data_IF_995065599660
#
_entry.id   IF_995065599660
#
_cell.length_a   1.000
_cell.length_b   1.000
_cell.length_c   1.000
_cell.angle_alpha   90.00
_cell.angle_beta   90.00
_cell.angle_gamma   90.00
#
_symmetry.space_group_name_H-M   'P 1'
#
loop_
_entity.id
_entity.type
_entity.pdbx_description
1 polymer ?
#
# COMPACT_ATOMS: atom_id res chain seq x y z
N UNK A 1 -20.95 2.07 -19.94
CA UNK A 1 -20.96 0.46 -20.71
C UNK A 1 -18.95 0.08 -20.25
N UNK A 2 -18.70 -1.33 -20.36
CA UNK A 2 -17.68 -1.83 -20.06
C UNK A 2 -16.68 -1.14 -20.78
N UNK A 3 -16.78 -1.13 -22.03
CA UNK A 3 -15.71 -0.57 -23.39
C UNK A 3 -15.66 1.50 -23.09
N UNK A 4 -16.61 1.65 -22.22
CA UNK A 4 -16.23 3.28 -21.96
C UNK A 4 -14.88 3.46 -20.86
N UNK A 5 -14.55 2.48 -19.87
CA UNK A 5 -13.83 2.40 -18.96
C UNK A 5 -12.31 2.35 -19.47
N UNK A 6 -11.57 3.31 -19.05
CA UNK A 6 -9.99 3.35 -19.40
C UNK A 6 -9.40 2.03 -19.16
N UNK A 7 -9.59 1.55 -18.02
CA UNK A 7 -9.09 0.10 -17.87
C UNK A 7 -9.33 -1.05 -19.29
N UNK A 8 -10.42 -1.11 -19.72
CA UNK A 8 -11.08 -1.65 -20.99
C UNK A 8 -10.66 -1.75 -22.09
N UNK A 9 -10.63 -0.26 -22.80
CA UNK A 9 -10.08 0.16 -23.83
C UNK A 9 -8.40 -0.32 -24.56
N UNK A 10 -8.33 -0.63 -25.85
CA UNK A 10 -7.44 -1.36 -26.46
C UNK A 10 -6.41 -0.07 -26.06
N UNK A 11 -5.34 -0.63 -26.15
CA UNK A 11 -4.23 0.46 -26.16
C UNK A 11 -3.57 0.34 -27.75
N UNK A 12 -3.51 1.47 -28.45
CA UNK A 12 -2.95 1.59 -29.70
C UNK A 12 -1.79 0.83 -30.05
N UNK A 13 -0.65 1.09 -29.06
CA UNK A 13 0.62 0.99 -28.64
C UNK A 13 0.92 -0.94 -28.94
N UNK A 14 -0.58 -2.18 -28.84
CA UNK A 14 -0.25 -3.15 -28.43
C UNK A 14 -1.36 -3.83 -29.41
N UNK A 15 -1.89 -3.16 -30.45
CA UNK A 15 -2.66 -3.86 -31.13
C UNK A 15 -2.66 -4.93 -32.20
N UNK A 16 -1.27 -5.49 -32.33
CA UNK A 16 -0.68 -6.69 -33.15
C UNK A 16 0.46 -7.39 -32.20
N UNK A 17 0.22 -6.89 -30.82
CA UNK A 17 1.09 -7.32 -30.04
C UNK A 17 1.39 -9.26 -30.07
N UNK A 18 0.67 -9.73 -30.73
CA UNK A 18 0.39 -11.62 -30.70
C UNK A 18 1.04 -11.84 -32.01
N UNK A 19 1.50 -10.82 -32.51
CA UNK A 19 2.77 -10.88 -33.84
C UNK A 19 3.81 -10.37 -33.93
N UNK A 20 4.21 -9.77 -32.63
CA UNK A 20 5.99 -9.22 -32.67
C UNK A 20 6.45 -10.77 -32.63
N UNK A 21 7.88 -10.45 -32.40
CA UNK A 21 8.60 -11.29 -31.70
C UNK A 21 8.93 -11.07 -30.06
N UNK A 22 9.37 -11.96 -29.25
CA UNK A 22 9.17 -11.83 -27.86
C UNK A 22 10.02 -10.50 -27.18
N UNK A 23 11.21 -10.43 -28.21
CA UNK A 23 12.24 -9.19 -27.68
C UNK A 23 11.22 -7.59 -27.98
N UNK A 24 10.10 -7.87 -28.74
CA UNK A 24 9.29 -6.71 -29.31
C UNK A 24 8.21 -6.55 -28.19
N UNK A 25 7.76 -7.27 -27.82
CA UNK A 25 7.12 -7.65 -26.96
C UNK A 25 7.03 -7.27 -25.62
N UNK A 26 8.50 -7.66 -24.85
CA UNK A 26 9.05 -6.98 -23.93
C UNK A 26 9.74 -6.02 -24.14
N UNK A 27 9.89 -5.19 -24.83
CA UNK A 27 10.09 -3.71 -25.41
C UNK A 27 8.64 -2.75 -25.46
N UNK A 28 7.35 -2.94 -25.77
CA UNK A 28 6.13 -2.74 -25.76
C UNK A 28 5.73 -2.54 -24.01
N UNK A 29 5.90 -4.07 -23.29
CA UNK A 29 5.70 -3.94 -22.31
C UNK A 29 6.67 -2.53 -21.40
N UNK A 30 7.84 -2.43 -21.68
CA UNK A 30 8.61 -1.43 -20.80
C UNK A 30 8.26 -0.20 -21.00
N UNK A 31 7.48 -0.03 -22.41
CA UNK A 31 7.52 1.50 -22.54
C UNK A 31 6.56 1.80 -22.09
N UNK A 32 5.15 0.99 -21.96
CA UNK A 32 4.00 1.07 -21.39
C UNK A 32 4.46 1.24 -19.56
N UNK A 33 5.13 0.62 -19.16
CA UNK A 33 5.62 0.27 -17.54
C UNK A 33 5.61 2.00 -17.22
N UNK A 34 6.97 2.54 -18.36
CA UNK A 34 7.18 3.75 -18.07
C UNK A 34 6.38 4.97 -17.70
N UNK A 35 5.25 4.66 -18.18
CA UNK A 35 4.11 5.49 -17.85
C UNK A 35 3.46 5.64 -16.41
N UNK A 36 3.84 4.55 -15.47
CA UNK A 36 2.94 4.10 -14.19
C UNK A 36 3.56 5.33 -13.46
N UNK A 37 4.94 5.85 -13.24
CA UNK A 37 5.73 6.42 -12.61
C UNK A 37 5.17 8.15 -12.92
N UNK A 38 4.67 8.21 -14.04
CA UNK A 38 4.03 9.49 -14.25
C UNK A 38 3.03 9.78 -13.77
N UNK A 39 1.90 8.40 -14.02
CA UNK A 39 0.57 8.59 -13.43
C UNK A 39 0.62 9.17 -11.75
N UNK A 40 1.28 8.02 -11.46
CA UNK A 40 1.29 7.83 -9.92
C UNK A 40 1.95 9.53 -9.18
N UNK A 41 3.12 10.01 -9.78
CA UNK A 41 3.66 11.40 -10.08
C UNK A 41 2.48 12.57 -9.81
N UNK A 42 1.52 12.32 -10.71
CA UNK A 42 0.45 13.79 -11.07
C UNK A 42 -0.43 13.46 -9.96
N UNK A 43 -0.42 12.20 -9.25
CA UNK A 43 -1.43 12.03 -8.02
C UNK A 43 -0.87 12.48 -6.64
N UNK A 44 0.17 12.58 -6.60
CA UNK A 44 0.75 12.96 -4.96
C UNK A 44 0.32 13.53 -4.08
N UNK A 45 -0.49 14.83 -4.71
CA UNK A 45 -1.45 15.96 -3.64
C UNK A 45 -2.28 15.01 -2.74
N UNK A 46 -2.84 13.94 -3.62
CA UNK A 46 -4.03 13.17 -3.33
C UNK A 46 -3.34 12.42 -1.88
N UNK A 47 -2.39 11.38 -2.63
CA UNK A 47 -1.11 10.75 -1.70
C UNK A 47 -1.11 11.10 -0.26
N UNK A 48 -0.71 12.31 -1.05
CA UNK A 48 -0.46 13.10 0.64
C UNK A 48 -1.40 13.29 2.05
N UNK A 49 -2.55 14.02 1.11
CA UNK A 49 -3.71 13.78 2.07
C UNK A 49 -4.10 12.42 2.65
N UNK A 50 -4.25 11.41 1.59
CA UNK A 50 -4.46 10.23 2.57
C UNK A 50 -3.64 9.90 3.43
N UNK A 51 -2.32 10.28 3.50
CA UNK A 51 -0.74 9.93 4.19
C UNK A 51 -1.63 10.52 5.60
N UNK A 52 -1.87 12.19 5.49
CA UNK A 52 -2.31 12.66 7.03
C UNK A 52 -3.78 12.70 7.75
N UNK A 53 -4.72 11.93 6.72
CA UNK A 53 -5.86 10.90 7.22
C UNK A 53 -4.81 9.80 7.63
N UNK A 54 -4.50 8.52 7.60
CA UNK A 54 -3.69 7.72 8.04
C UNK A 54 -2.81 7.89 9.58
N UNK A 55 -1.90 9.00 9.13
CA UNK A 55 -1.33 9.85 10.18
C UNK A 55 -2.12 10.13 11.53
N UNK A 56 -2.90 10.71 11.16
CA UNK A 56 -4.14 10.95 12.26
C UNK A 56 -4.99 10.29 12.72
N UNK A 57 -4.96 9.02 12.36
CA UNK A 57 -5.87 7.45 13.05
C UNK A 57 -4.83 7.06 13.48
N UNK A 58 -3.81 6.76 13.05
CA UNK A 58 -2.78 6.43 13.70
C UNK A 58 -2.35 6.50 15.17
N UNK A 59 -2.15 8.05 15.19
CA UNK A 59 -1.89 8.67 16.04
C UNK A 59 -2.88 9.10 17.31
N UNK A 60 -4.43 8.63 17.20
CA UNK A 60 -5.56 7.97 18.00
C UNK A 60 -5.39 6.72 18.57
N UNK A 61 -4.66 6.12 17.86
CA UNK A 61 -4.77 4.36 17.87
C UNK A 61 -5.56 3.85 17.27
N UNK A 62 -6.02 4.13 16.43
CA UNK A 62 -6.76 3.57 14.77
C UNK A 62 -5.83 2.86 13.90
N UNK A 63 -6.29 2.37 13.39
CA UNK A 63 -5.59 1.36 12.20
C UNK A 63 -5.52 1.44 10.66
N UNK A 64 -5.04 0.77 9.52
CA UNK A 64 -5.51 1.26 8.17
C UNK A 64 -5.72 -0.52 7.89
N UNK A 65 -6.83 0.20 7.04
CA UNK A 65 -6.99 -1.40 6.42
C UNK A 65 -7.26 -0.94 4.67
N UNK A 66 -6.35 -1.85 4.22
CA UNK A 66 -6.45 -2.21 2.54
C UNK A 66 -8.01 -3.10 2.21
N UNK A 67 -8.81 -2.84 1.46
CA UNK A 67 -9.62 -4.03 0.90
C UNK A 67 -9.54 -3.99 -0.09
N UNK A 68 -10.02 -5.20 -0.88
CA UNK A 68 -9.62 -5.79 -2.30
C UNK A 68 -10.47 -6.73 -3.21
N UNK A 69 -10.49 -7.50 -4.29
CA UNK A 69 -10.83 -8.69 -5.00
C UNK A 69 -9.32 -8.34 -5.69
N UNK A 70 -8.85 -9.81 -6.50
CA UNK A 70 -8.15 -10.19 -6.88
C UNK A 70 -6.93 -9.74 -6.80
N UNK A 71 -6.18 -9.13 -7.74
CA UNK A 71 -4.80 -7.90 -7.88
C UNK A 71 -4.76 -7.28 -6.48
N UNK A 72 -5.60 -6.43 -6.92
CA UNK A 72 -6.11 -5.11 -5.75
C UNK A 72 -5.56 -5.68 -4.47
N UNK A 73 -6.82 -6.18 -3.71
CA UNK A 73 -6.68 -7.90 -2.80
C UNK A 73 -5.42 -7.83 -2.40
N UNK A 74 -4.47 -8.77 -2.87
CA UNK A 74 -3.52 -9.30 -3.06
C UNK A 74 -2.50 -7.97 -2.93
N UNK A 75 -2.27 -7.46 -3.59
CA UNK A 75 -1.07 -5.72 -3.32
C UNK A 75 -1.64 -5.38 -2.19
N UNK A 76 -2.67 -5.36 -1.50
CA UNK A 76 -3.23 -4.69 0.00
C UNK A 76 -2.19 -5.67 0.60
N UNK A 77 -2.59 -6.95 0.86
CA UNK A 77 -1.96 -7.93 1.94
C UNK A 77 -0.76 -7.63 1.85
N UNK A 78 0.04 -7.46 0.77
CA UNK A 78 1.77 -7.58 0.38
C UNK A 78 2.07 -5.93 1.35
N UNK A 79 1.65 -5.00 0.78
CA UNK A 79 2.24 -4.20 1.39
C UNK A 79 1.59 -4.20 3.35
N UNK A 80 0.64 -4.15 3.67
CA UNK A 80 0.03 -4.86 5.06
C UNK A 80 1.54 -6.24 5.22
N UNK A 81 1.25 -7.11 4.86
CA UNK A 81 2.51 -8.14 5.62
C UNK A 81 4.29 -7.70 5.44
N UNK A 82 4.57 -6.67 4.68
CA UNK A 82 5.88 -5.76 4.96
C UNK A 82 5.93 -5.01 5.89
N UNK A 83 5.05 -3.97 6.50
CA UNK A 83 4.95 -3.19 7.70
C UNK A 83 5.31 -3.97 8.95
N UNK A 84 5.32 -5.06 9.78
CA UNK A 84 5.86 -5.65 10.76
C UNK A 84 7.21 -5.52 10.67
N UNK A 85 7.98 -6.69 9.57
CA UNK A 85 9.13 -6.56 9.34
C UNK A 85 10.01 -5.28 8.66
N UNK A 86 9.32 -4.27 8.39
CA UNK A 86 9.99 -3.17 7.93
C UNK A 86 9.94 -1.54 9.12
N UNK A 87 8.69 -1.86 9.95
CA UNK A 87 8.70 -0.90 10.57
C UNK A 87 8.42 -1.54 12.53
N UNK A 88 8.61 -2.57 12.19
CA UNK A 88 8.37 -3.22 13.53
C UNK A 88 7.18 -3.12 14.24
N UNK A 89 6.14 -2.84 14.01
CA UNK A 89 4.92 -2.62 14.33
C UNK A 89 3.92 -3.88 14.39
N UNK A 90 2.97 -4.10 15.24
CA UNK A 90 1.85 -4.92 15.42
C UNK A 90 1.47 -5.71 13.94
N UNK A 91 1.24 -6.91 13.66
CA UNK A 91 0.39 -7.10 12.20
C UNK A 91 -1.00 -6.74 12.07
N UNK A 92 -1.18 -6.08 13.20
CA UNK A 92 -3.22 -5.74 13.23
C UNK A 92 -2.75 -4.06 12.97
N UNK A 93 -1.86 -3.21 12.48
CA UNK A 93 -1.65 -2.43 12.93
C UNK A 93 -2.16 -1.61 11.75
N UNK A 94 -1.93 -2.38 10.58
CA UNK A 94 -1.85 -2.34 8.93
C UNK A 94 -2.48 -3.69 8.33
N UNK A 95 -3.83 -3.62 8.28
CA UNK A 95 -4.19 -5.02 7.62
C UNK A 95 -4.71 -5.45 6.38
N UNK A 96 -4.40 -6.26 5.11
CA UNK A 96 -4.77 -6.61 4.38
C UNK A 96 -6.61 -7.75 4.01
N UNK A 97 -7.40 -7.41 3.79
CA UNK A 97 -8.92 -8.04 3.55
C UNK A 97 -8.99 -8.20 2.11
N UNK A 98 -8.93 -9.55 1.56
CA UNK A 98 -8.86 -9.67 0.08
C UNK A 98 -10.73 -10.74 0.40
N UNK A 99 -11.68 -10.58 -1.03
CA UNK A 99 -12.31 -10.97 -1.56
C UNK A 99 -12.21 -12.26 -1.53
N UNK A 100 -13.03 -13.85 -0.91
CA UNK A 100 -13.00 -14.88 -0.77
C UNK A 100 -11.97 -15.43 0.33
N UNK A 101 -11.04 -14.36 0.83
CA UNK A 101 -10.72 -14.51 1.81
C UNK A 101 -9.04 -15.49 1.81
N UNK A 102 -8.51 -16.09 2.74
CA UNK A 102 -7.10 -16.90 2.29
C UNK A 102 -6.93 -17.38 1.21
N UNK A 103 -7.91 -17.91 0.77
CA UNK A 103 -7.77 -19.09 -0.25
C UNK A 103 -7.41 -18.22 -1.43
N UNK A 104 -8.02 -16.99 -1.15
CA UNK A 104 -8.16 -16.05 -2.58
C UNK A 104 -6.18 -15.34 -2.86
N UNK A 105 -5.65 -15.37 -1.76
CA UNK A 105 -4.43 -15.34 -2.21
C UNK A 105 -3.54 -16.37 -2.80
N UNK A 106 -3.87 -17.69 -2.69
CA UNK A 106 -3.37 -18.39 -4.14
C UNK A 106 -4.01 -18.76 -5.12
N UNK A 107 -5.20 -18.91 -5.06
CA UNK A 107 -5.88 -19.13 -6.26
C UNK A 107 -7.47 -18.07 -6.43
N UNK A 108 -7.80 -17.72 -7.82
CA UNK A 108 -8.33 -17.11 -8.30
C UNK A 108 -9.90 -17.22 -7.79
N UNK A 109 -10.40 -16.72 -7.17
CA UNK A 109 -12.12 -16.55 -6.97
C UNK A 109 -13.20 -15.64 -7.31
N UNK A 110 -12.93 -15.52 -8.96
CA UNK A 110 -14.04 -14.94 -9.55
C UNK A 110 -15.67 -14.01 -8.92
N UNK A 111 -16.21 -15.18 -8.06
CA UNK A 111 -17.34 -15.05 -7.57
C UNK A 111 -17.54 -14.36 -6.03
N UNK A 112 -16.47 -13.81 -5.74
CA UNK A 112 -16.45 -13.08 -4.17
C UNK A 112 -16.47 -11.70 -4.58
N UNK A 113 -15.94 -10.87 -5.96
CA UNK A 113 -16.03 -9.45 -6.05
C UNK A 113 -17.25 -8.72 -6.35
N UNK A 114 -18.43 -9.90 -6.74
CA UNK A 114 -19.75 -9.34 -7.22
C UNK A 114 -20.68 -9.22 -5.67
N UNK A 115 -19.93 -9.67 -4.81
CA UNK A 115 -21.44 -9.14 -3.42
C UNK A 115 -20.60 -7.84 -2.53
N UNK A 116 -21.79 -6.96 -2.56
CA UNK A 116 -21.21 -5.47 -2.23
C UNK A 116 -21.14 -6.28 0.03
N UNK A 117 -22.49 -6.73 0.10
CA UNK A 117 -22.62 -7.31 1.69
C UNK A 117 -21.56 -8.16 2.39
N UNK A 118 -20.76 -8.54 1.37
CA UNK A 118 -19.29 -9.69 1.89
C UNK A 118 -18.47 -8.37 1.70
N UNK A 119 -18.29 -7.39 1.41
CA UNK A 119 -17.33 -6.32 1.93
C UNK A 119 -17.43 -5.98 3.20
N UNK A 120 -18.26 -5.33 3.20
CA UNK A 120 -19.27 -5.11 4.70
C UNK A 120 -18.93 -6.01 5.73
N UNK A 121 -19.46 -7.40 5.43
CA UNK A 121 -19.27 -8.26 6.76
C UNK A 121 -17.65 -8.60 6.99
N UNK A 122 -16.71 -8.68 6.08
CA UNK A 122 -15.59 -9.19 5.82
C UNK A 122 -14.85 -7.49 7.13
N UNK A 123 -15.09 -6.63 6.10
CA UNK A 123 -14.53 -5.41 7.15
C UNK A 123 -15.12 -5.17 8.65
N UNK A 124 -16.15 -5.81 9.37
CA UNK A 124 -16.79 -5.96 10.38
C UNK A 124 -16.26 -6.69 11.26
N UNK A 125 -16.24 -8.37 10.86
CA UNK A 125 -15.42 -9.37 11.20
C UNK A 125 -13.71 -9.28 11.97
N UNK A 126 -13.48 -7.96 11.21
CA UNK A 126 -11.93 -7.58 11.59
C UNK A 126 -12.03 -6.61 12.84
N UNK A 127 -13.11 -5.95 13.34
CA UNK A 127 -13.58 -5.56 14.18
C UNK A 127 -13.57 -3.97 13.76
N UNK A 128 -13.35 -3.48 12.68
CA UNK A 128 -13.53 -2.08 12.39
C UNK A 128 -14.04 -1.44 13.07
N UNK A 129 -13.64 -0.05 13.12
CA UNK A 129 -14.42 1.30 13.84
C UNK A 129 -14.03 2.49 13.42
N UNK A 130 -14.93 3.55 13.53
CA UNK A 130 -14.41 4.87 13.12
C UNK A 130 -13.84 5.22 13.70
N UNK A 131 -12.58 4.61 14.15
CA UNK A 131 -11.18 5.84 14.40
C UNK A 131 -10.43 5.03 13.66
N UNK A 132 -10.62 3.88 12.74
CA UNK A 132 -9.88 2.99 11.73
C UNK A 132 -9.95 3.89 10.53
N UNK A 133 -8.73 3.48 9.66
CA UNK A 133 -9.11 4.19 7.75
C UNK A 133 -9.26 3.04 6.93
N UNK A 134 -9.96 3.23 6.35
CA UNK A 134 -10.47 2.05 5.09
C UNK A 134 -9.95 2.70 3.82
N UNK A 135 -8.92 1.89 2.78
CA UNK A 135 -8.23 2.44 1.56
C UNK A 135 -9.17 1.07 1.04
N UNK A 136 -10.12 1.52 0.24
CA UNK A 136 -10.98 0.84 -1.12
C UNK A 136 -10.23 0.58 -2.09
N UNK A 137 -9.51 -0.44 -2.66
CA UNK A 137 -8.62 -0.99 -3.74
C UNK A 137 -9.33 -1.19 -4.76
N UNK A 138 -9.60 -0.75 -6.08
CA UNK A 138 -10.02 -1.33 -7.50
C UNK A 138 -10.25 0.00 -8.68
N UNK A 139 -9.39 -1.16 -9.08
CA UNK A 139 -8.63 -0.45 -10.50
C UNK A 139 -10.07 0.04 -11.57
N UNK A 140 -10.98 -0.58 -11.61
CA UNK A 140 -12.37 -0.64 -12.57
C UNK A 140 -12.97 0.65 -11.83
N UNK A 141 -12.72 0.65 -9.84
CA UNK A 141 -13.21 1.60 -9.01
C UNK A 141 -14.45 1.65 -9.03
N UNK A 142 -14.91 0.58 -9.57
CA UNK A 142 -16.45 0.05 -9.73
C UNK A 142 -17.03 -1.64 -8.87
N UNK A 143 -15.60 -2.35 -7.86
CA UNK A 143 -15.73 -3.78 -7.61
C UNK A 143 -17.39 -3.65 -6.43
N UNK A 144 -17.77 -4.64 -6.63
CA UNK A 144 -19.10 -4.19 -5.62
C UNK A 144 -18.68 -5.03 -4.50
N UNK A 145 -17.51 -5.50 -4.11
CA UNK A 145 -17.31 -5.68 -2.85
C UNK A 145 -16.83 -5.04 -1.68
N UNK A 146 -15.95 -3.99 -2.78
CA UNK A 146 -15.06 -2.53 -2.17
C UNK A 146 -16.10 -1.57 -2.20
N UNK A 147 -16.79 -1.31 -2.62
CA UNK A 147 -17.93 -0.48 -3.16
C UNK A 147 -18.91 -0.63 -1.67
N UNK A 148 -19.25 -2.10 -1.18
CA UNK A 148 -20.09 -1.80 -0.03
C UNK A 148 -19.11 -1.98 1.23
N UNK A 149 -18.16 -2.50 0.97
CA UNK A 149 -17.14 -1.82 2.44
C UNK A 149 -16.69 -0.67 2.54
N UNK A 150 -16.46 0.26 1.88
CA UNK A 150 -16.11 1.95 1.94
C UNK A 150 -18.08 2.16 2.08
N UNK A 151 -18.82 1.82 1.48
CA UNK A 151 -20.25 2.39 2.01
C UNK A 151 -20.39 1.88 3.84
N UNK A 152 -19.95 1.13 4.20
CA UNK A 152 -20.39 0.58 5.70
C UNK A 152 -18.89 1.71 6.53
N UNK A 153 -17.98 2.06 6.04
CA UNK A 153 -17.12 2.76 6.79
C UNK A 153 -17.83 4.03 6.42
N UNK A 154 -18.01 4.30 5.56
CA UNK A 154 -18.86 6.01 5.54
C UNK A 154 -19.91 5.76 6.80
N UNK A 155 -20.86 4.94 6.62
CA UNK A 155 -21.73 4.78 7.34
C UNK A 155 -21.56 4.70 9.37
N UNK A 156 -20.48 4.05 8.91
CA UNK A 156 -20.02 4.32 10.68
C UNK A 156 -19.07 5.84 11.13
N UNK A 157 -18.59 6.46 9.94
CA UNK A 157 -18.00 7.87 10.33
C UNK A 157 -16.53 7.68 10.19
N UNK A 158 -15.94 6.44 9.67
CA UNK A 158 -14.69 6.44 9.44
C UNK A 158 -13.62 7.02 8.10
N UNK A 159 -12.90 7.41 8.25
CA UNK A 159 -12.18 8.04 6.81
C UNK A 159 -11.70 6.77 6.17
N UNK A 160 -12.19 7.24 4.79
CA UNK A 160 -12.06 5.97 3.27
C UNK A 160 -11.07 6.62 2.37
N UNK A 161 -10.60 6.00 1.85
CA UNK A 161 -9.62 6.47 0.67
C UNK A 161 -10.14 5.11 -0.66
N UNK A 162 -10.05 5.88 -1.58
CA UNK A 162 -10.09 5.23 -2.99
C UNK A 162 -8.65 5.13 -3.34
N UNK A 163 -8.82 3.86 -3.95
CA UNK A 163 -7.53 3.15 -5.10
C UNK A 163 -7.83 3.05 -6.23
N UNK A 164 -7.61 3.48 -7.45
CA UNK A 164 -8.60 3.70 -8.58
C UNK A 164 -7.95 3.90 -9.74
N UNK A 165 -8.16 3.18 -10.89
CA UNK A 165 -7.14 3.39 -12.12
C UNK A 165 -8.35 4.06 -13.66
N UNK A 166 -9.45 4.52 -13.02
CA UNK A 166 -10.53 4.65 -13.79
C UNK A 166 -10.59 6.58 -13.29
N UNK A 167 -10.92 7.26 -14.16
CA UNK A 167 -11.75 8.94 -13.79
C UNK A 167 -12.51 8.63 -13.46
N UNK A 168 -13.36 9.25 -12.20
CA UNK A 168 -14.98 9.73 -11.76
C UNK A 168 -15.21 8.04 -11.63
N UNK A 169 -14.72 7.33 -11.11
CA UNK A 169 -15.06 6.16 -10.74
C UNK A 169 -16.24 6.12 -9.68
N UNK A 170 -17.55 5.26 -9.58
CA UNK A 170 -18.39 5.26 -8.59
C UNK A 170 -17.38 5.21 -6.54
N UNK A 171 -16.22 4.63 -6.61
CA UNK A 171 -15.60 3.98 -5.44
C UNK A 171 -14.84 5.56 -5.14
N UNK A 172 -14.36 6.59 -6.16
CA UNK A 172 -13.45 7.77 -6.04
C UNK A 172 -14.99 8.74 -5.68
N UNK A 173 -16.02 8.93 -6.30
CA UNK A 173 -16.79 9.59 -5.64
C UNK A 173 -17.26 9.05 -4.25
N UNK A 174 -17.35 8.18 -3.79
CA UNK A 174 -17.86 7.09 -2.41
C UNK A 174 -16.71 7.63 -1.37
N UNK A 175 -15.25 7.67 -1.61
CA UNK A 175 -14.34 8.08 -0.43
C UNK A 175 -14.33 9.53 -0.29
N UNK A 176 -13.84 9.52 0.90
CA UNK A 176 -13.47 10.55 1.46
C UNK A 176 -11.95 11.49 0.86
N UNK A 177 -10.97 10.46 0.45
CA UNK A 177 -10.02 10.95 -0.54
C UNK A 177 -10.07 10.31 -1.47
N UNK A 178 -9.73 10.37 -3.09
CA UNK A 178 -9.97 9.65 -4.00
C UNK A 178 -8.24 10.16 -4.68
N UNK A 179 -7.32 8.66 -4.61
CA UNK A 179 -6.14 8.57 -5.38
C UNK A 179 -6.56 7.56 -7.02
N UNK A 180 -6.23 8.68 -7.83
CA UNK A 180 -6.62 7.81 -8.98
C UNK A 180 -5.75 8.31 -9.93
N UNK A 181 -4.58 7.32 -9.82
CA UNK A 181 -3.43 7.30 -10.77
C UNK A 181 -3.46 6.85 -12.26
N UNK A 182 -3.89 7.18 -13.67
CA UNK A 182 -4.03 7.13 -14.73
C UNK A 182 -3.54 6.83 -15.61
N UNK A 183 -2.49 5.60 -15.95
CA UNK A 183 -1.74 4.83 -16.16
C UNK A 183 -2.00 4.66 -17.92
N UNK A 184 -3.18 4.77 -18.65
CA UNK A 184 -4.10 4.46 -19.74
C UNK A 184 -3.84 2.86 -19.67
N UNK A 185 -4.73 2.57 -21.06
CA UNK A 185 -5.20 1.32 -21.44
C UNK A 185 -4.09 0.47 -21.36
N UNK A 186 -4.41 -0.92 -20.64
CA UNK A 186 -3.60 -2.03 -20.80
C UNK A 186 -2.88 -2.80 -22.11
N UNK A 187 -1.76 -3.27 -22.58
CA UNK A 187 -1.36 -3.83 -23.34
C UNK A 187 -1.87 -5.11 -23.88
N UNK A 188 -2.81 -5.88 -22.95
CA UNK A 188 -3.77 -6.23 -22.80
C UNK A 188 -4.97 -6.04 -22.29
N UNK A 189 -6.12 -5.65 -23.12
CA UNK A 189 -7.26 -5.28 -22.77
C UNK A 189 -8.12 -5.52 -21.65
N UNK A 190 -8.50 -5.06 -20.76
CA UNK A 190 -8.83 -5.87 -19.45
C UNK A 190 -7.62 -5.66 -18.17
N UNK A 191 -6.50 -6.21 -18.65
CA UNK A 191 -5.19 -7.36 -17.52
C UNK A 191 -5.04 -5.89 -16.77
N UNK A 192 -5.60 -5.42 -15.83
CA UNK A 192 -5.12 -4.43 -15.16
C UNK A 192 -4.35 -4.63 -14.05
N UNK A 193 -3.86 -6.28 -14.14
CA UNK A 193 -2.83 -6.83 -12.87
C UNK A 193 -1.67 -6.46 -13.65
N UNK A 194 -1.45 -5.78 -14.94
CA UNK A 194 -0.14 -4.98 -15.54
C UNK A 194 0.19 -3.44 -14.56
N UNK A 195 -0.10 -2.40 -15.64
CA UNK A 195 0.59 -0.81 -15.13
C UNK A 195 -0.93 -0.55 -14.06
N UNK A 196 -2.32 -0.97 -14.14
CA UNK A 196 -2.97 -0.54 -12.82
C UNK A 196 -2.67 -1.20 -11.56
N UNK A 197 -2.24 -2.22 -11.51
CA UNK A 197 -1.40 -3.20 -10.46
C UNK A 197 -0.23 -2.46 -10.06
N UNK A 198 0.65 -2.23 -11.08
CA UNK A 198 1.82 -1.69 -10.49
C UNK A 198 1.82 -0.02 -9.80
N UNK A 199 1.02 0.68 -10.75
CA UNK A 199 0.64 2.51 -10.00
C UNK A 199 -0.16 2.06 -8.57
N UNK A 200 -0.71 0.90 -8.44
CA UNK A 200 -1.58 0.69 -7.29
C UNK A 200 -0.24 0.34 -6.10
N UNK A 201 0.47 -0.82 -6.66
CA UNK A 201 1.47 -1.01 -5.54
C UNK A 201 2.55 0.38 -5.60
N UNK A 202 2.92 0.94 -6.28
CA UNK A 202 3.64 2.85 -5.75
C UNK A 202 2.53 3.42 -4.75
N UNK A 203 1.44 3.47 -5.30
CA UNK A 203 0.52 4.38 -4.33
C UNK A 203 1.28 3.69 -2.54
N UNK A 204 -0.23 2.11 -2.38
CA UNK A 204 -0.08 1.76 -1.29
C UNK A 204 1.56 1.46 -0.81
N UNK A 205 2.52 1.64 -1.20
CA UNK A 205 4.45 2.19 -0.61
C UNK A 205 4.20 3.12 0.20
N UNK A 206 3.84 4.22 -0.62
CA UNK A 206 3.97 5.56 -0.47
C UNK A 206 2.92 6.11 0.48
N UNK A 207 1.58 5.45 0.84
CA UNK A 207 0.66 5.38 2.16
C UNK A 207 1.78 5.09 3.23
N UNK A 208 1.80 3.62 3.47
CA UNK A 208 2.48 3.18 4.68
C UNK A 208 3.91 3.68 4.85
N UNK A 209 4.66 3.65 3.94
CA UNK A 209 6.16 4.74 3.97
C UNK A 209 5.95 6.13 4.33
N UNK A 210 5.48 7.14 3.73
CA UNK A 210 4.97 8.39 4.27
C UNK A 210 4.47 8.42 5.76
N UNK A 211 3.60 7.51 6.56
CA UNK A 211 3.16 7.58 7.35
C UNK A 211 3.72 7.60 8.37
N UNK A 212 4.78 5.92 8.71
CA UNK A 212 5.74 5.46 9.43
C UNK A 212 7.00 6.73 9.82
N UNK A 213 7.06 6.89 7.98
CA UNK A 213 8.33 8.33 8.06
C UNK A 213 7.55 9.58 9.24
N UNK A 214 5.85 9.55 8.82
CA UNK A 214 6.27 11.10 9.46
C UNK A 214 5.91 10.70 11.23
N UNK A 215 5.35 9.30 11.63
CA UNK A 215 5.40 8.40 13.05
C UNK A 215 7.12 8.65 13.69
N UNK A 216 7.96 9.21 12.98
CA UNK A 216 9.15 9.06 13.32
C UNK A 216 10.27 7.43 13.55
N UNK A 217 9.62 6.66 12.93
CA UNK A 217 9.97 5.61 12.47
C UNK A 217 11.50 4.77 11.38
N UNK A 218 11.82 6.16 10.98
CA UNK A 218 12.99 6.42 9.80
C UNK A 218 13.67 7.54 10.73
N UNK A 219 14.81 7.45 10.31
CA UNK A 219 15.23 8.51 10.96
C UNK A 219 17.14 8.79 9.76
N UNK A 220 17.26 9.73 8.94
CA UNK A 220 17.13 10.26 7.42
C UNK A 220 16.59 9.19 6.98
N UNK A 221 17.21 8.58 6.25
CA UNK A 221 16.91 6.99 5.48
C UNK A 221 17.00 5.92 6.15
N UNK A 222 17.05 5.43 7.26
CA UNK A 222 18.02 4.91 7.99
C UNK A 222 16.26 4.29 8.64
N UNK A 223 16.19 3.04 8.63
CA UNK A 223 14.98 2.26 9.50
C UNK A 223 15.53 1.93 10.82
N UNK A 224 14.79 2.73 11.71
CA UNK A 224 15.56 2.99 13.17
C UNK A 224 14.67 2.26 14.01
N UNK A 225 13.43 1.81 13.71
CA UNK A 225 12.20 0.97 14.51
C UNK A 225 12.58 -0.50 13.93
N UNK A 226 13.62 -1.40 14.25
CA UNK A 226 13.73 -2.44 14.16
C UNK A 226 14.17 -3.21 15.74
N UNK A 227 13.50 -4.66 15.54
CA UNK A 227 13.86 -5.31 16.65
C UNK A 227 14.72 -6.30 16.35
N UNK A 228 16.06 -6.19 16.59
CA UNK A 228 17.49 -6.86 16.38
C UNK A 228 17.10 -8.36 17.05
N UNK A 229 16.02 -9.23 16.53
CA UNK A 229 16.16 -11.15 17.29
C UNK A 229 16.87 -11.84 16.97
N UNK A 230 17.81 -11.70 15.51
CA UNK A 230 18.79 -12.57 15.10
C UNK A 230 19.84 -12.05 15.01
N UNK A 231 21.09 -12.68 14.46
CA UNK A 231 22.29 -12.02 14.13
C UNK A 231 22.48 -10.80 13.12
N UNK A 232 21.50 -11.71 12.06
CA UNK A 232 21.94 -10.33 10.88
C UNK A 232 21.64 -9.40 11.41
N UNK A 233 20.13 -9.22 11.96
CA UNK A 233 19.43 -7.87 12.59
C UNK A 233 20.23 -7.01 13.54
N UNK A 234 20.96 -7.49 14.40
CA UNK A 234 21.92 -6.74 15.26
C UNK A 234 22.75 -6.19 14.93
N UNK A 235 23.14 -7.54 13.54
CA UNK A 235 24.79 -6.88 12.74
C UNK A 235 24.22 -5.17 12.25
N UNK A 236 22.57 -5.26 11.35
CA UNK A 236 22.14 -4.01 10.83
C UNK A 236 21.97 -3.08 11.89
N UNK A 237 21.56 -3.74 12.90
CA UNK A 237 21.44 -2.10 13.92
C UNK A 237 22.55 -1.71 14.57
N UNK A 238 23.43 -2.16 14.65
CA UNK A 238 25.16 -1.90 14.68
C UNK A 238 25.40 -0.78 13.75
N UNK A 239 25.59 -1.00 12.42
CA UNK A 239 25.59 -0.48 11.46
C UNK A 239 24.90 1.02 11.69
N UNK A 240 23.42 0.55 11.75
CA UNK A 240 22.16 1.94 11.51
C UNK A 240 23.18 3.09 12.78
N UNK A 241 23.13 2.87 13.87
CA UNK A 241 23.49 3.57 15.46
C UNK A 241 24.60 4.36 14.52
N UNK A 242 25.66 3.32 14.17
CA UNK A 242 27.35 3.98 13.56
C UNK A 242 27.14 4.91 12.64
N UNK A 243 25.94 4.83 11.23
CA UNK A 243 25.94 6.06 10.58
C UNK A 243 24.94 7.29 10.89
N UNK A 244 23.49 6.95 11.59
CA UNK A 244 22.86 8.02 12.38
C UNK A 244 23.43 8.51 13.72
N UNK A 245 24.25 8.17 14.17
CA UNK A 245 24.93 8.85 15.20
C UNK A 245 26.54 9.49 15.16
N UNK A 246 27.17 8.93 14.19
CA UNK A 246 28.21 9.27 13.68
C UNK A 246 29.60 8.71 14.63
N UNK A 247 29.53 7.21 15.33
CA UNK A 247 30.19 6.83 16.44
C UNK A 247 30.74 5.04 15.36
N UNK A 248 31.74 4.89 16.26
CA UNK A 248 32.42 3.95 16.21
C UNK A 248 31.58 2.44 15.97
N UNK A 249 31.96 1.49 15.20
CA UNK A 249 31.27 0.36 15.02
C UNK A 249 31.02 -0.64 16.46
N UNK A 250 31.95 -0.79 17.38
CA UNK A 250 32.31 -0.95 18.68
C UNK A 250 31.13 0.20 19.45
N UNK A 251 31.42 0.68 19.48
CA UNK A 251 30.44 2.28 20.46
C UNK A 251 29.27 1.83 20.02
N UNK A 252 28.70 1.54 18.63
CA UNK A 252 27.42 1.51 18.41
C UNK A 252 26.81 0.20 19.19
N UNK A 253 27.63 -0.82 19.17
CA UNK A 253 27.24 -2.48 19.78
C UNK A 253 27.46 -2.04 21.21
N UNK A 254 27.99 -1.08 21.86
CA UNK A 254 27.57 -0.76 23.30
C UNK A 254 26.62 -0.14 23.49
N UNK A 255 26.18 0.56 22.77
CA UNK A 255 24.53 1.83 22.94
C UNK A 255 23.27 0.66 22.63
N UNK A 256 23.44 -0.26 21.86
CA UNK A 256 22.72 -1.16 21.31
C UNK A 256 22.41 -2.31 22.56
N UNK A 257 23.17 -2.61 23.47
CA UNK A 257 23.19 -3.56 24.63
C UNK A 257 22.70 -2.72 25.77
N UNK A 258 23.16 -1.06 26.11
CA UNK A 258 22.92 -0.17 26.79
C UNK A 258 21.25 0.04 26.72
N UNK A 259 20.51 -0.17 25.46
CA UNK A 259 19.47 0.18 25.20
C UNK A 259 18.65 -0.83 24.81
N UNK A 260 19.23 -1.86 25.76
CA UNK A 260 18.20 -3.21 25.56
C UNK A 260 17.56 -3.47 23.89
N UNK A 261 18.49 -3.70 23.31
CA UNK A 261 18.52 -4.23 21.76
C UNK A 261 17.12 -2.85 20.97
N UNK A 262 17.23 -1.90 21.65
CA UNK A 262 15.96 -0.61 20.63
C UNK A 262 17.19 0.68 20.32
N UNK A 263 16.97 0.69 18.49
CA UNK A 263 17.80 1.35 17.68
C UNK A 263 17.70 2.49 18.28
N UNK A 264 16.27 3.05 18.61
CA UNK A 264 16.33 4.58 18.69
C UNK A 264 16.40 5.19 19.94
N UNK A 265 16.43 4.85 20.46
CA UNK A 265 16.90 4.36 22.73
C UNK A 265 18.41 4.66 22.02
N UNK A 266 19.52 4.04 21.29
CA UNK A 266 20.37 3.86 21.23
C UNK A 266 21.16 4.75 20.45
N UNK A 267 20.31 5.44 19.56
CA UNK A 267 20.98 6.60 18.69
C UNK A 267 20.31 7.70 19.66
N UNK A 268 19.71 7.76 20.55
CA UNK A 268 19.42 8.94 21.36
C UNK A 268 20.30 9.26 22.69
N UNK A 269 20.62 8.02 23.00
CA UNK A 269 21.94 7.88 24.11
C UNK A 269 23.42 8.62 23.10
N UNK A 270 23.59 8.22 21.73
CA UNK A 270 25.04 8.77 21.70
C UNK A 270 24.81 10.75 20.66
N UNK A 271 23.57 10.84 20.54
CA UNK A 271 23.03 12.27 20.99
C UNK A 271 21.83 12.66 21.73
N UNK A 272 22.45 12.90 23.13
CA UNK A 272 21.34 14.02 24.02
C UNK A 272 21.26 14.66 22.76
N UNK A 273 19.72 15.14 22.37
CA UNK A 273 19.60 16.48 21.97
C UNK A 273 18.73 16.62 20.82
N UNK A 274 18.96 15.51 20.10
CA UNK A 274 18.47 15.18 18.59
C UNK A 274 17.21 14.25 18.44
#
# INVERSE_FOLDING_TARGET
MLDDLLTEQRNPASESIDRLGVEDVLRVINQEDRKVADAVGAVIPAIARAVEVIVAALERGGRLFYIGAGTSGRLGVLDAAECPPTFNVPPDLVQGIIAGGEAALARATEASEDDPAAGARDLVARGFTSRDVLAGIAASGRTPYVLGAVAEANRIGAATIAVSCTPDSELARLASVAITPLPGPEIIAGSTRMKAGTATKLVLNMLTTAAFIRRGYVYGNLMINVQPRNSKLKERARRIIAQAAGVSYQRAGELLEQANNNVREAIRRARPGS
#
